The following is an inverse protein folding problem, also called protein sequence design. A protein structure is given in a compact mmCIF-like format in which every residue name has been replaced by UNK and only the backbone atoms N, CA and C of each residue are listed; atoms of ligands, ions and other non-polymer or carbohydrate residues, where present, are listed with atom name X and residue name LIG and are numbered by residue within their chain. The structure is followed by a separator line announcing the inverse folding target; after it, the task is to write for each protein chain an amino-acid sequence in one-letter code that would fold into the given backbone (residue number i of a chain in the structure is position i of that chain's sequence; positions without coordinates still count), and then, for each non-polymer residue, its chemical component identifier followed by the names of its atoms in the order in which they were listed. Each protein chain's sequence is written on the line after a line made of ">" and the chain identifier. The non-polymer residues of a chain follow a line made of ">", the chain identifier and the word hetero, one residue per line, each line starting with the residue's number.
data_IF_760317421238
#
_entry.id   IF_760317421238
#
_cell.length_a   1.000
_cell.length_b   1.000
_cell.length_c   1.000
_cell.angle_alpha   90.00
_cell.angle_beta   90.00
_cell.angle_gamma   90.00
#
_symmetry.space_group_name_H-M   'P 1'
#
loop_
_entity.id
_entity.type
_entity.pdbx_description
1 polymer ?
#
# COMPACT_ATOMS: atom_id res chain seq x y z
N UNK A 1 71.22 -13.28 7.41
CA UNK A 1 69.91 -12.81 6.18
C UNK A 1 68.44 -13.68 7.25
N UNK A 2 67.28 -12.66 7.60
CA UNK A 2 66.25 -13.52 8.01
C UNK A 2 65.08 -12.29 7.27
N UNK A 3 64.60 -13.15 6.67
CA UNK A 3 63.67 -12.67 5.50
C UNK A 3 62.08 -12.71 6.26
N UNK A 4 61.56 -11.37 6.47
CA UNK A 4 60.60 -10.44 7.28
C UNK A 4 59.16 -11.34 6.24
N UNK A 5 58.73 -12.31 6.45
CA UNK A 5 57.57 -12.97 6.02
C UNK A 5 56.12 -11.76 6.15
N UNK A 6 55.97 -10.80 4.80
CA UNK A 6 54.64 -10.04 4.90
C UNK A 6 53.84 -10.58 4.83
N UNK A 7 52.78 -10.07 5.99
CA UNK A 7 51.64 -11.28 5.71
C UNK A 7 50.40 -10.35 4.98
N UNK A 8 49.96 -11.05 4.10
CA UNK A 8 48.86 -10.42 2.82
C UNK A 8 47.98 -10.50 3.90
N UNK A 9 46.46 -9.10 3.78
CA UNK A 9 45.75 -9.27 4.27
C UNK A 9 44.20 -10.51 3.67
N UNK A 10 43.85 -11.27 4.55
CA UNK A 10 43.00 -12.29 4.12
C UNK A 10 42.12 -11.54 3.77
N UNK A 11 41.45 -11.64 2.30
CA UNK A 11 40.28 -10.88 2.13
C UNK A 11 39.10 -12.08 2.86
N UNK A 12 38.18 -10.86 3.35
CA UNK A 12 36.91 -11.42 4.06
C UNK A 12 35.76 -11.04 3.02
N UNK A 13 36.19 -12.02 1.97
CA UNK A 13 34.51 -12.18 1.48
C UNK A 13 33.76 -12.74 2.13
N UNK A 14 33.04 -11.68 3.45
CA UNK A 14 32.13 -11.90 4.25
C UNK A 14 30.94 -12.05 2.70
N UNK A 15 30.46 -13.86 3.70
CA UNK A 15 29.11 -13.57 2.72
C UNK A 15 27.55 -12.82 2.83
N UNK A 16 28.04 -11.49 2.03
CA UNK A 16 26.72 -11.18 1.90
C UNK A 16 25.49 -11.86 1.86
N UNK A 17 24.71 -12.57 2.77
CA UNK A 17 23.80 -13.09 2.49
C UNK A 17 23.24 -12.63 1.91
N UNK A 18 22.76 -12.77 0.49
CA UNK A 18 21.65 -12.37 -0.99
C UNK A 18 20.29 -12.70 0.04
N UNK A 19 19.46 -11.77 0.99
CA UNK A 19 18.29 -11.45 1.17
C UNK A 19 17.97 -10.70 0.30
N UNK A 20 17.61 -11.89 -0.60
CA UNK A 20 16.82 -11.37 -1.47
C UNK A 20 15.47 -10.89 -1.43
N UNK A 21 15.17 -10.04 -0.57
CA UNK A 21 14.39 -8.84 -0.61
C UNK A 21 12.87 -9.82 -0.81
N UNK A 22 12.06 -10.81 -0.49
CA UNK A 22 10.66 -11.22 -0.42
C UNK A 22 10.27 -10.30 -1.12
N UNK A 23 9.71 -10.30 -2.70
CA UNK A 23 8.86 -8.66 -3.60
C UNK A 23 7.51 -9.34 -2.51
N UNK A 24 7.21 -7.90 -2.25
CA UNK A 24 6.06 -7.94 -1.49
C UNK A 24 4.66 -7.79 -2.64
N UNK A 25 4.45 -9.23 -3.22
CA UNK A 25 3.68 -9.68 -4.61
C UNK A 25 2.03 -8.89 -4.53
N UNK A 26 1.37 -8.26 -5.37
CA UNK A 26 -0.23 -8.11 -4.88
C UNK A 26 -0.69 -9.69 -4.62
N UNK A 27 -1.58 -9.87 -3.93
CA UNK A 27 -2.77 -11.29 -3.76
C UNK A 27 -4.10 -11.07 -3.45
N UNK A 28 -4.34 -11.94 -3.76
CA UNK A 28 -6.53 -11.82 -4.20
C UNK A 28 -6.61 -10.99 -2.58
N UNK A 29 -7.50 -9.93 -3.12
CA UNK A 29 -8.85 -9.48 -2.18
C UNK A 29 -7.99 -8.49 -1.04
N UNK A 30 -7.37 -7.81 -1.93
CA UNK A 30 -5.85 -6.58 -1.07
C UNK A 30 -7.37 -5.37 -1.51
N UNK A 31 -7.37 -4.50 -0.55
CA UNK A 31 -8.18 -3.36 -0.33
C UNK A 31 -6.80 -2.27 -0.21
N UNK A 32 -6.68 -0.81 -1.37
CA UNK A 32 -5.86 -0.19 -1.12
C UNK A 32 -5.59 0.73 -2.39
N UNK A 33 -4.63 1.32 -2.95
CA UNK A 33 -4.34 2.06 -3.93
C UNK A 33 -3.76 1.87 -4.84
N UNK A 34 -3.77 2.05 -6.25
CA UNK A 34 -2.88 1.82 -7.10
C UNK A 34 -2.29 3.52 -7.18
N UNK A 35 -0.78 3.84 -7.39
CA UNK A 35 -0.17 4.95 -7.35
C UNK A 35 0.76 5.00 -8.70
N UNK A 36 0.26 6.07 -9.95
CA UNK A 36 1.27 5.97 -10.81
C UNK A 36 2.42 7.19 -10.31
N UNK A 37 3.47 6.95 -11.20
CA UNK A 37 4.79 7.95 -10.58
C UNK A 37 5.44 7.81 -11.99
N UNK A 38 6.67 8.79 -12.21
CA UNK A 38 7.42 8.93 -13.45
C UNK A 38 8.82 8.83 -13.07
N UNK A 39 9.41 7.01 -13.06
CA UNK A 39 10.78 6.64 -12.60
C UNK A 39 11.43 7.28 -11.85
N UNK A 40 10.35 7.71 -10.22
CA UNK A 40 10.51 7.73 -8.97
C UNK A 40 9.89 7.07 -8.08
N UNK A 41 9.54 5.95 -8.15
CA UNK A 41 8.51 4.89 -7.75
C UNK A 41 8.95 4.81 -5.97
N UNK A 42 10.59 4.92 -5.33
CA UNK A 42 10.57 5.80 -4.43
C UNK A 42 9.95 6.29 -3.08
N UNK A 43 10.12 7.89 -4.14
CA UNK A 43 9.38 9.15 -3.40
C UNK A 43 8.48 9.07 -4.02
N UNK A 44 7.51 8.42 -5.18
CA UNK A 44 6.00 7.92 -4.80
C UNK A 44 5.60 7.40 -4.01
N UNK A 45 6.20 6.44 -3.73
CA UNK A 45 5.88 5.63 -2.15
C UNK A 45 5.79 6.45 -0.98
N UNK A 46 7.34 7.16 -0.84
CA UNK A 46 7.00 7.96 0.07
C UNK A 46 5.60 9.50 0.37
N UNK A 47 5.49 9.95 -0.59
CA UNK A 47 4.77 11.04 -0.53
C UNK A 47 3.33 10.30 -0.54
N UNK A 48 2.88 8.73 -1.40
CA UNK A 48 1.87 8.07 -1.06
C UNK A 48 1.34 7.75 0.36
N UNK A 49 2.33 7.36 1.18
CA UNK A 49 2.41 7.38 2.73
C UNK A 49 2.09 8.91 3.56
N UNK A 50 2.87 9.87 3.02
CA UNK A 50 2.41 10.97 3.80
C UNK A 50 1.60 11.41 3.29
N UNK A 51 0.68 11.45 2.40
CA UNK A 51 -0.67 11.57 2.38
C UNK A 51 -1.60 10.89 2.29
N UNK A 52 -1.59 9.87 2.63
CA UNK A 52 -2.75 8.33 2.94
C UNK A 52 -2.92 8.76 4.54
N UNK A 53 -1.68 8.86 4.94
CA UNK A 53 -1.40 8.83 6.53
C UNK A 53 -2.05 10.26 7.56
N UNK A 54 -1.93 11.14 6.51
CA UNK A 54 -2.74 12.72 6.82
C UNK A 54 -4.19 12.55 6.86
N UNK A 55 -4.51 12.06 5.81
CA UNK A 55 -5.95 11.51 5.47
C UNK A 55 -6.36 11.16 6.67
N UNK A 56 -5.89 9.61 6.92
CA UNK A 56 -6.66 8.95 7.77
C UNK A 56 -6.25 9.49 9.36
N UNK A 57 -5.37 10.02 9.25
CA UNK A 57 -5.55 10.82 10.28
C UNK A 57 -6.09 11.65 11.01
N UNK A 58 -6.94 12.68 9.87
CA UNK A 58 -8.17 13.58 9.71
C UNK A 58 -9.31 12.82 9.83
N UNK A 59 -9.39 11.51 9.38
CA UNK A 59 -10.96 10.94 9.06
C UNK A 59 -10.70 10.30 10.37
N UNK A 60 -9.85 9.65 10.68
CA UNK A 60 -10.51 7.87 11.30
C UNK A 60 -9.81 8.76 13.05
N UNK A 61 -8.81 9.82 13.24
CA UNK A 61 -8.07 10.09 14.22
C UNK A 61 -6.64 9.57 14.46
N UNK A 62 -5.80 9.90 15.56
CA UNK A 62 -4.58 8.87 15.90
C UNK A 62 -4.97 7.92 16.55
N UNK A 63 -5.10 6.82 15.78
CA UNK A 63 -5.30 5.36 16.63
C UNK A 63 -4.62 5.15 18.04
N UNK A 64 -5.45 5.28 19.10
CA UNK A 64 -4.84 5.18 20.56
C UNK A 64 -4.10 3.85 20.88
N UNK A 65 -2.88 3.96 19.71
CA UNK A 65 -2.10 3.26 20.63
C UNK A 65 -0.92 4.08 21.08
N UNK A 66 -1.16 5.87 20.48
CA UNK A 66 -0.24 6.30 21.35
C UNK A 66 -0.19 7.36 22.63
N UNK A 67 -1.86 6.89 22.96
CA UNK A 67 -2.29 7.98 24.55
C UNK A 67 -2.11 7.23 25.38
N UNK A 68 -2.35 5.97 25.65
CA UNK A 68 -2.30 5.22 26.74
C UNK A 68 -1.82 4.97 27.57
N UNK A 69 -0.22 5.28 27.64
CA UNK A 69 1.31 5.24 27.92
C UNK A 69 1.42 6.73 28.95
N UNK A 70 0.52 7.49 29.93
CA UNK A 70 0.95 8.88 30.00
C UNK A 70 0.48 8.75 31.57
N UNK A 71 -0.02 7.76 32.28
CA UNK A 71 -0.59 7.61 33.43
C UNK A 71 -0.83 7.03 34.56
N UNK A 72 0.54 6.15 34.49
CA UNK A 72 1.04 5.06 35.85
C UNK A 72 3.07 6.01 35.70
N UNK A 73 3.25 6.92 36.29
CA UNK A 73 4.81 7.07 36.91
C UNK A 73 5.16 6.05 38.15
N UNK A 74 5.32 4.84 38.06
CA UNK A 74 5.82 4.03 39.10
C UNK A 74 6.95 4.09 38.76
N UNK A 75 7.69 4.48 40.04
CA UNK A 75 9.45 4.87 40.23
C UNK A 75 10.04 3.21 39.32
N UNK A 76 10.14 2.78 38.03
CA UNK A 76 10.93 2.14 37.31
C UNK A 76 12.22 2.73 37.05
N UNK A 77 13.79 2.00 36.84
CA UNK A 77 14.54 2.21 36.69
C UNK A 77 14.69 2.61 35.29
N UNK A 78 15.13 3.76 35.26
CA UNK A 78 15.37 4.39 33.67
C UNK A 78 15.86 3.69 32.53
N UNK A 79 17.28 3.07 33.05
CA UNK A 79 17.37 1.89 32.00
C UNK A 79 16.41 0.95 31.32
N UNK A 80 15.37 0.53 32.62
CA UNK A 80 14.57 -0.38 31.60
C UNK A 80 13.56 0.47 31.00
N UNK A 81 12.78 1.43 31.10
CA UNK A 81 12.06 2.52 30.42
C UNK A 81 12.89 3.12 29.29
N UNK A 82 14.31 2.70 29.45
CA UNK A 82 15.23 3.50 27.39
C UNK A 82 14.93 1.75 27.04
N UNK A 83 14.92 0.73 27.72
CA UNK A 83 14.97 -0.63 26.73
C UNK A 83 13.56 -1.00 26.43
N UNK A 84 12.40 -0.40 27.12
CA UNK A 84 11.09 -0.63 26.16
C UNK A 84 10.75 0.62 25.05
N UNK A 85 11.68 1.61 25.36
CA UNK A 85 11.42 2.52 24.42
C UNK A 85 12.32 1.85 22.91
N UNK A 86 13.34 1.08 23.19
CA UNK A 86 14.29 0.60 22.39
C UNK A 86 13.42 -0.25 22.02
N UNK A 87 12.98 -1.20 22.44
CA UNK A 87 11.89 -2.46 21.96
C UNK A 87 10.65 -2.00 21.29
N UNK A 88 10.17 -1.21 21.46
CA UNK A 88 8.86 -0.58 20.88
C UNK A 88 9.09 -0.09 19.42
N UNK A 89 10.22 1.15 19.34
CA UNK A 89 11.08 1.75 18.68
C UNK A 89 11.60 0.67 17.48
N UNK A 90 11.78 -0.86 17.79
CA UNK A 90 12.31 -1.62 17.32
C UNK A 90 11.18 -2.50 16.07
N UNK A 91 9.81 -2.89 17.16
CA UNK A 91 8.53 -3.07 16.73
C UNK A 91 7.62 -2.29 16.37
N UNK A 92 7.67 -1.02 16.05
CA UNK A 92 7.39 -0.12 15.26
C UNK A 92 7.79 -0.52 13.33
N UNK A 93 9.16 -1.03 13.73
CA UNK A 93 9.59 -0.86 12.53
C UNK A 93 9.08 -2.47 11.94
N UNK A 94 7.98 -2.96 12.68
CA UNK A 94 7.81 -3.91 12.21
C UNK A 94 6.63 -3.93 11.12
N UNK A 95 6.33 -3.66 9.48
CA UNK A 95 5.37 -3.47 9.01
C UNK A 95 3.99 -4.62 8.88
N UNK A 96 3.82 -4.78 10.08
CA UNK A 96 2.65 -5.28 11.14
C UNK A 96 1.93 -4.16 11.40
N UNK A 97 2.31 -3.22 12.08
CA UNK A 97 1.83 -2.04 12.71
C UNK A 97 1.21 -1.05 11.66
N UNK A 98 1.69 -0.67 10.40
CA UNK A 98 1.76 0.25 9.61
C UNK A 98 -0.04 -0.06 8.76
N UNK A 99 -0.76 1.18 9.09
CA UNK A 99 -2.09 1.04 8.20
C UNK A 99 -2.08 0.94 6.81
N UNK A 100 -0.83 1.31 6.39
CA UNK A 100 -0.55 1.42 4.75
C UNK A 100 1.18 0.65 4.50
N UNK A 101 1.07 -0.20 3.25
CA UNK A 101 1.96 -1.19 3.03
C UNK A 101 2.17 -1.24 1.45
N UNK A 102 3.75 -1.13 0.97
CA UNK A 102 3.46 -1.27 -0.18
C UNK A 102 3.66 -2.42 -0.46
N UNK A 103 3.40 -2.81 -1.79
CA UNK A 103 3.90 -3.86 -2.65
C UNK A 103 3.83 -3.66 -4.55
N UNK A 104 4.71 -4.44 -4.97
CA UNK A 104 4.94 -4.90 -6.28
C UNK A 104 3.67 -5.07 -6.63
N UNK A 105 3.64 -3.95 -8.01
CA UNK A 105 2.18 -4.41 -9.47
C UNK A 105 3.09 -5.19 -9.83
N UNK A 106 4.37 -5.61 -9.60
CA UNK A 106 5.07 -6.32 -11.76
C UNK A 106 4.99 -5.17 -12.60
N UNK A 107 4.72 -3.71 -12.95
CA UNK A 107 4.56 -3.09 -13.61
C UNK A 107 5.07 -2.05 -13.29
N UNK A 108 6.09 -1.31 -14.46
CA UNK A 108 7.16 -0.22 -14.24
C UNK A 108 6.50 0.59 -13.90
N UNK A 109 6.88 1.97 -12.60
CA UNK A 109 5.96 3.25 -12.93
C UNK A 109 4.64 2.95 -12.13
N UNK A 110 4.21 2.10 -11.53
CA UNK A 110 2.95 1.72 -11.18
C UNK A 110 3.45 0.62 -9.85
N UNK A 111 2.92 1.44 -8.43
CA UNK A 111 2.45 1.23 -7.26
C UNK A 111 1.44 0.54 -6.66
N UNK A 112 0.89 -0.50 -5.99
CA UNK A 112 0.13 -0.71 -5.26
C UNK A 112 0.40 -0.83 -3.46
N UNK A 113 -0.58 0.17 -2.91
CA UNK A 113 -0.43 0.90 -1.52
C UNK A 113 -1.52 0.12 -0.77
N UNK A 114 -1.46 -1.45 -0.19
CA UNK A 114 -2.29 -2.01 0.37
C UNK A 114 -2.98 -1.50 1.77
N UNK A 115 -3.80 -0.87 1.85
CA UNK A 115 -4.09 -0.81 3.29
C UNK A 115 -5.27 -2.06 3.86
N UNK A 116 -5.28 -1.60 5.45
CA UNK A 116 -5.76 -2.37 6.81
C UNK A 116 -7.32 -1.56 6.88
N UNK A 117 -7.55 -0.44 6.34
CA UNK A 117 -8.29 0.32 6.78
C UNK A 117 -10.06 -0.13 5.56
N UNK A 118 -11.05 0.11 6.52
CA UNK A 118 -12.68 -0.77 5.93
C UNK A 118 -12.87 -0.18 4.69
N UNK A 119 -12.87 1.15 4.27
CA UNK A 119 -13.12 1.92 2.96
C UNK A 119 -11.84 3.12 2.40
N UNK A 120 -10.77 2.38 1.49
CA UNK A 120 -10.35 2.94 0.92
C UNK A 120 -10.91 4.58 -0.14
N UNK A 121 -11.66 3.94 -0.25
CA UNK A 121 -12.81 5.34 -1.03
C UNK A 121 -12.71 6.47 -0.32
N UNK A 122 -13.19 6.54 0.85
CA UNK A 122 -13.72 8.09 1.75
C UNK A 122 -12.27 7.99 1.70
N UNK A 123 -10.78 7.76 2.17
CA UNK A 123 -9.88 8.52 2.03
C UNK A 123 -9.35 9.12 0.81
N UNK A 124 -9.47 8.32 -0.07
CA UNK A 124 -9.56 9.12 -1.41
C UNK A 124 -10.04 10.53 -1.97
N UNK A 125 -11.40 10.16 -1.32
CA UNK A 125 -12.39 11.19 -1.94
C UNK A 125 -11.67 12.89 -0.68
N UNK A 126 -11.93 12.04 0.26
CA UNK A 126 -11.20 13.19 1.16
C UNK A 126 -10.08 13.74 0.82
N UNK A 127 -9.14 13.16 0.55
CA UNK A 127 -7.52 13.73 -0.11
C UNK A 127 -7.70 14.60 -1.55
N UNK A 128 -8.91 14.31 -2.20
CA UNK A 128 -9.38 14.91 -3.86
C UNK A 128 -9.81 16.50 -2.84
N UNK A 129 -10.50 16.30 -2.01
CA UNK A 129 -11.39 17.14 -1.41
C UNK A 129 -10.37 18.01 -0.97
N UNK A 130 -9.88 17.86 0.14
CA UNK A 130 -8.55 18.68 0.21
C UNK A 130 -7.75 19.25 -0.76
N UNK A 131 -7.59 18.92 -1.78
CA UNK A 131 -6.95 18.97 -2.62
C UNK A 131 -7.33 20.52 -3.43
N UNK A 132 -9.25 20.23 -3.64
CA UNK A 132 -10.37 21.08 -4.44
C UNK A 132 -9.98 22.14 -3.26
N UNK A 133 -10.31 22.45 -1.69
CA UNK A 133 -10.48 23.19 -0.92
C UNK A 133 -9.14 24.33 -0.63
N UNK A 134 -7.90 23.80 -0.71
CA UNK A 134 -7.13 23.95 -0.56
C UNK A 134 -6.11 24.95 -1.90
N UNK A 135 -6.40 24.44 -2.87
CA UNK A 135 -5.81 24.80 -4.09
C UNK A 135 -4.53 24.73 -3.93
N UNK A 136 -3.84 23.65 -3.36
CA UNK A 136 -2.57 23.50 -2.90
C UNK A 136 -2.24 22.03 -3.62
N UNK A 137 -0.80 21.67 -4.62
CA UNK A 137 -0.48 20.60 -4.79
C UNK A 137 0.72 20.15 -3.73
N UNK A 138 0.05 18.49 -3.29
CA UNK A 138 0.65 18.19 -2.35
C UNK A 138 1.35 16.87 -2.27
N UNK A 139 1.87 16.74 -3.56
CA UNK A 139 2.84 15.41 -4.04
C UNK A 139 3.57 15.94 -5.46
N UNK A 140 4.68 15.59 -6.02
CA UNK A 140 5.46 15.97 -7.34
C UNK A 140 5.65 15.13 -7.78
N UNK A 141 5.84 13.10 -7.05
CA UNK A 141 6.10 12.28 -8.26
C UNK A 141 4.80 11.54 -7.98
N UNK A 142 3.68 11.35 -7.46
CA UNK A 142 2.47 10.77 -7.19
C UNK A 142 1.59 11.91 -8.13
N UNK A 143 1.49 10.69 -8.92
CA UNK A 143 0.47 11.57 -10.31
C UNK A 143 -0.69 11.17 -10.54
N UNK A 144 -0.91 9.89 -10.03
CA UNK A 144 -2.22 9.71 -9.89
C UNK A 144 -2.66 8.24 -9.01
N UNK A 145 -3.28 8.57 -8.09
CA UNK A 145 -4.03 8.04 -6.85
C UNK A 145 -5.37 7.32 -7.36
N UNK A 146 -5.48 5.87 -7.41
CA UNK A 146 -6.49 5.19 -7.45
C UNK A 146 -7.11 4.54 -6.39
N UNK A 147 -8.32 4.83 -5.92
CA UNK A 147 -8.84 3.36 -4.79
C UNK A 147 -9.11 2.20 -5.31
N UNK A 148 -8.77 1.15 -5.46
CA UNK A 148 -8.74 0.04 -4.98
C UNK A 148 -9.66 -1.06 -3.95
N UNK A 149 -10.75 -1.53 -3.98
CA UNK A 149 -11.53 -1.85 -2.98
C UNK A 149 -11.00 -3.31 -3.10
N UNK A 150 -10.95 -4.02 -4.22
CA UNK A 150 -10.71 -5.44 -3.96
C UNK A 150 -9.27 -5.29 -5.24
N UNK A 151 -8.72 -6.65 -5.01
CA UNK A 151 -7.97 -7.12 -6.32
C UNK A 151 -8.37 -8.99 -6.68
N UNK A 152 -8.18 -9.46 -7.56
CA UNK A 152 -8.43 -10.70 -7.89
C UNK A 152 -7.32 -11.50 -9.13
N UNK A 153 -7.42 -12.24 -9.41
CA UNK A 153 -6.59 -12.89 -10.55
C UNK A 153 -7.28 -12.75 -11.69
N UNK A 154 -6.27 -12.30 -12.72
CA UNK A 154 -6.91 -12.21 -14.15
C UNK A 154 -7.31 -13.26 -14.77
N UNK A 155 -8.31 -13.94 -14.07
CA UNK A 155 -9.34 -14.55 -14.72
C UNK A 155 -10.60 -14.09 -15.09
N UNK A 156 -11.40 -14.17 -15.90
CA UNK A 156 -12.34 -13.81 -16.04
C UNK A 156 -13.92 -14.58 -14.89
N UNK A 157 -13.39 -15.65 -14.60
CA UNK A 157 -14.43 -16.07 -13.44
C UNK A 157 -14.12 -15.54 -12.23
N UNK A 158 -12.72 -14.99 -12.15
CA UNK A 158 -12.50 -14.79 -10.54
C UNK A 158 -12.75 -13.06 -10.94
N UNK A 159 -12.74 -12.11 -11.95
CA UNK A 159 -13.14 -11.11 -11.98
C UNK A 159 -14.63 -10.75 -11.60
N UNK A 160 -15.57 -11.70 -12.08
CA UNK A 160 -16.82 -12.13 -11.96
C UNK A 160 -16.91 -11.89 -10.55
N UNK A 161 -16.82 -12.76 -9.61
CA UNK A 161 -16.89 -12.93 -8.29
C UNK A 161 -16.63 -12.11 -8.01
N UNK A 162 -15.16 -11.16 -7.95
CA UNK A 162 -14.58 -10.60 -7.49
C UNK A 162 -15.90 -9.00 -7.59
N UNK A 163 -16.19 -9.03 -8.87
CA UNK A 163 -17.49 -7.94 -8.69
C UNK A 163 -18.60 -7.88 -8.15
N UNK A 164 -19.16 -9.20 -8.42
CA UNK A 164 -20.71 -9.28 -7.45
C UNK A 164 -20.66 -8.72 -5.70
N UNK A 165 -19.80 -8.78 -5.33
CA UNK A 165 -20.21 -8.17 -3.65
C UNK A 165 -19.69 -6.42 -3.68
N UNK A 166 -19.65 -5.68 -5.25
CA UNK A 166 -19.41 -4.93 -5.24
C UNK A 166 -20.34 -4.28 -5.71
N UNK A 167 -21.09 -4.82 -6.45
CA UNK A 167 -22.61 -4.49 -7.08
C UNK A 167 -23.22 -4.28 -6.74
N UNK A 168 -23.28 -5.53 -5.57
CA UNK A 168 -24.37 -4.73 -4.78
C UNK A 168 -24.18 -3.79 -3.32
N UNK A 169 -22.78 -3.67 -3.08
CA UNK A 169 -22.43 -2.62 -2.43
C UNK A 169 -22.81 -1.58 -3.29
N UNK A 170 -22.66 -1.37 -4.30
CA UNK A 170 -22.75 0.21 -4.54
C UNK A 170 -23.82 0.58 -5.66
N UNK A 171 -24.69 -1.01 -5.84
CA UNK A 171 -26.40 -0.15 -7.05
C UNK A 171 -27.13 -0.94 -6.65
N UNK A 172 -27.03 -1.51 -5.47
CA UNK A 172 -28.36 -2.39 -4.74
C UNK A 172 -29.96 -1.36 -4.55
N UNK A 173 -29.29 0.19 -4.09
CA UNK A 173 -30.13 0.95 -3.52
C UNK A 173 -30.77 1.81 -4.95
N UNK A 174 -30.13 2.14 -5.63
CA UNK A 174 -30.45 3.13 -7.06
C UNK A 174 -30.70 2.75 -8.14
N UNK A 175 -31.15 2.79 -9.34
CA UNK A 175 -30.74 2.80 -10.56
C UNK A 175 -29.93 4.22 -11.04
N UNK A 176 -28.51 3.04 -11.21
CA UNK A 176 -27.81 4.16 -11.56
C UNK A 176 -26.86 3.61 -12.73
N UNK A 177 -27.03 4.29 -13.81
CA UNK A 177 -25.92 4.41 -14.93
C UNK A 177 -24.56 4.27 -14.73
N UNK A 178 -23.53 3.12 -15.00
CA UNK A 178 -22.33 3.06 -14.69
C UNK A 178 -21.99 2.59 -16.22
N UNK A 179 -20.13 2.89 -15.45
CA UNK A 179 -19.31 2.48 -17.54
C UNK A 179 -18.48 2.03 -16.77
N UNK A 180 -17.96 1.12 -17.57
CA UNK A 180 -16.83 -0.29 -17.54
C UNK A 180 -15.50 0.10 -17.95
N UNK A 181 -14.85 0.76 -17.44
CA UNK A 181 -13.42 1.28 -17.91
C UNK A 181 -12.70 0.41 -17.59
N UNK A 182 -11.74 -0.59 -18.83
CA UNK A 182 -11.00 -1.60 -19.26
C UNK A 182 -9.63 -1.05 -19.49
N UNK A 183 -8.59 -1.53 -18.70
CA UNK A 183 -7.08 -0.86 -18.76
C UNK A 183 -6.74 -2.20 -18.41
N UNK A 184 -5.48 -2.12 -19.21
CA UNK A 184 -4.48 -3.72 -19.21
C UNK A 184 -2.88 -3.34 -19.00
N UNK A 185 -1.80 -3.84 -18.68
CA UNK A 185 -0.63 -3.88 -17.97
C UNK A 185 -0.50 -5.31 -17.81
N UNK A 186 0.61 -5.44 -19.05
CA UNK A 186 1.70 -6.97 -18.97
C UNK A 186 0.70 -7.99 -18.87
N UNK A 187 -0.37 -7.50 -19.76
CA UNK A 187 -1.10 -8.58 -19.74
C UNK A 187 -2.08 -8.39 -20.99
N UNK A 188 -1.96 -9.60 -21.81
CA UNK A 188 -2.49 -9.93 -23.05
C UNK A 188 -3.52 -10.89 -23.42
N UNK A 189 -3.60 -11.64 -22.23
CA UNK A 189 -4.63 -12.81 -22.46
C UNK A 189 -5.96 -12.53 -22.48
N UNK A 190 -6.29 -11.30 -21.80
CA UNK A 190 -7.74 -10.80 -21.51
C UNK A 190 -8.10 -9.76 -22.56
N UNK A 191 -9.31 -10.17 -23.23
CA UNK A 191 -9.87 -9.28 -24.60
C UNK A 191 -10.92 -7.87 -23.56
N UNK A 192 -10.91 -7.07 -24.08
CA UNK A 192 -11.77 -5.87 -23.72
C UNK A 192 -12.95 -6.08 -23.72
N UNK A 193 -13.67 -6.70 -25.19
CA UNK A 193 -14.81 -6.90 -25.10
C UNK A 193 -15.76 -8.02 -24.54
N UNK A 194 -14.55 -9.44 -24.30
CA UNK A 194 -15.40 -10.27 -23.73
C UNK A 194 -15.23 -9.92 -21.88
N UNK A 195 -14.21 -9.08 -21.00
CA UNK A 195 -14.90 -8.85 -20.17
C UNK A 195 -16.19 -8.28 -19.87
N UNK A 196 -16.24 -7.06 -20.71
CA UNK A 196 -17.33 -5.77 -20.69
C UNK A 196 -18.45 -6.78 -20.96
N UNK A 197 -18.59 -7.81 -22.47
CA UNK A 197 -19.55 -8.69 -22.26
C UNK A 197 -20.42 -9.28 -21.12
N UNK A 198 -19.31 -9.94 -20.40
CA UNK A 198 -19.51 -11.14 -19.06
C UNK A 198 -20.33 -10.04 -18.13
N UNK A 199 -19.21 -9.05 -17.42
CA UNK A 199 -20.29 -7.95 -16.63
C UNK A 199 -21.57 -7.34 -16.69
N UNK A 200 -21.71 -6.97 -18.36
CA UNK A 200 -22.72 -6.53 -18.49
C UNK A 200 -23.84 -7.48 -18.68
N UNK A 201 -23.90 -8.93 -19.09
CA UNK A 201 -24.48 -9.80 -19.26
C UNK A 201 -25.34 -10.62 -18.00
N UNK A 202 -24.32 -10.49 -16.86
CA UNK A 202 -23.90 -10.81 -15.43
C UNK A 202 -24.93 -10.02 -14.70
N UNK A 203 -24.66 -8.80 -14.47
CA UNK A 203 -25.15 -7.78 -14.34
C UNK A 203 -25.88 -6.81 -15.07
N UNK A 204 -27.51 -7.67 -14.96
CA UNK A 204 -28.70 -6.92 -15.37
C UNK A 204 -28.90 -5.28 -14.56
N UNK A 205 -28.02 -4.41 -14.82
CA UNK A 205 -27.70 -3.23 -14.10
C UNK A 205 -28.03 -2.54 -14.94
#
# INVERSE_FOLDING_TARGET
>A
MSSGKIMKPKNKNFYMKNNRKKSNNIDVNFKGFLCSCNNREKDCIKESYNILNKAAEELYGSTKEETEKLEDVQETDISDEIAKEVEDLKSDNTNSKHKFNSYDSGAKNLVFIRTRLENPVEIAEHIVKNVYDTKQQQTRFLIRLVPIETTCKAYINDIEKAFEPLAEKHFKNDAKTFSIVYNHRNNNSLSKDEVIKKLQTKFHL
#
